data_IF_466662224221
#
_entry.id   IF_466662224221
#
_cell.length_a   1.000
_cell.length_b   1.000
_cell.length_c   1.000
_cell.angle_alpha   90.00
_cell.angle_beta   90.00
_cell.angle_gamma   90.00
#
_symmetry.space_group_name_H-M   'P 1'
#
loop_
_entity.id
_entity.type
_entity.pdbx_description
1 polymer ?
#
# COMPACT_ATOMS: atom_id res chain seq x y z
N UNK A 1 4.96 4.61 7.94
CA UNK A 1 4.11 4.19 6.96
C UNK A 1 2.91 4.02 7.48
N UNK A 2 2.41 4.02 8.89
CA UNK A 2 0.84 3.39 9.51
C UNK A 2 0.17 5.16 9.43
N UNK A 3 0.84 6.16 9.97
CA UNK A 3 0.39 7.61 9.88
C UNK A 3 0.04 8.39 8.59
N UNK A 4 0.51 8.01 7.50
CA UNK A 4 -0.11 8.45 6.12
C UNK A 4 0.34 7.44 4.98
N UNK A 5 0.95 6.74 5.11
CA UNK A 5 1.03 5.57 3.73
C UNK A 5 -0.34 4.79 3.85
N UNK A 6 -0.59 4.25 4.74
CA UNK A 6 -1.68 3.31 5.01
C UNK A 6 -3.18 3.77 4.95
N UNK A 7 -3.59 5.06 5.56
CA UNK A 7 -4.46 5.69 5.41
C UNK A 7 -4.57 6.40 4.42
N UNK A 8 -3.85 6.91 3.67
CA UNK A 8 -4.00 8.23 2.29
C UNK A 8 -3.70 7.63 1.27
N UNK A 9 -2.58 6.67 0.92
CA UNK A 9 -2.91 5.70 -0.49
C UNK A 9 -3.52 4.99 -0.96
N UNK A 10 -3.67 4.59 -2.43
CA UNK A 10 -4.73 3.42 -2.81
C UNK A 10 -3.82 2.90 -3.73
N UNK A 11 -4.33 1.87 -4.02
CA UNK A 11 -3.20 0.56 -5.44
C UNK A 11 -3.92 1.05 -6.48
N UNK A 12 -2.88 1.82 -7.25
CA UNK A 12 -3.57 1.64 -8.77
C UNK A 12 -2.97 0.23 -9.14
N UNK A 13 -3.96 -0.51 -9.79
CA UNK A 13 -3.85 -1.98 -10.38
C UNK A 13 -2.90 -1.60 -11.63
N UNK A 14 -3.40 -0.86 -12.79
CA UNK A 14 -3.31 -0.76 -14.19
C UNK A 14 -1.77 0.05 -14.17
N UNK A 15 -1.04 1.03 -12.52
CA UNK A 15 -0.04 1.40 -13.06
C UNK A 15 0.80 0.54 -11.92
N UNK A 16 0.62 -0.20 -10.87
CA UNK A 16 1.23 -1.28 -9.89
C UNK A 16 1.98 -0.23 -9.63
N UNK A 17 1.32 0.74 -8.99
CA UNK A 17 1.41 1.79 -8.07
C UNK A 17 0.97 1.83 -6.61
N UNK A 18 1.34 2.78 -5.80
CA UNK A 18 0.08 3.44 -4.84
C UNK A 18 0.02 5.29 -5.23
N UNK A 19 -0.67 5.57 -5.25
CA UNK A 19 -1.36 7.21 -5.40
C UNK A 19 -1.89 7.59 -4.14
N UNK A 20 -1.63 8.81 -3.71
CA UNK A 20 -2.95 9.30 -2.81
C UNK A 20 -4.04 9.26 -3.32
N UNK A 21 -5.16 9.28 -2.29
CA UNK A 21 -6.72 8.71 -2.45
C UNK A 21 -6.69 10.44 -2.90
N UNK A 22 -7.65 10.85 -4.11
CA UNK A 22 -8.13 11.89 -4.01
C UNK A 22 -9.32 12.13 -3.66
N UNK A 23 -10.36 10.82 -3.23
CA UNK A 23 -11.80 10.85 -2.72
C UNK A 23 -11.73 10.53 -1.67
N UNK A 24 -10.72 10.73 -0.76
CA UNK A 24 -10.61 10.62 0.51
C UNK A 24 -10.54 11.62 1.30
N UNK A 25 -10.86 12.59 2.36
CA UNK A 25 -10.37 13.19 3.06
C UNK A 25 -8.88 12.66 3.87
N UNK A 26 -7.61 13.23 3.01
CA UNK A 26 -6.47 12.60 3.45
C UNK A 26 -6.38 13.16 5.41
N UNK A 27 -6.04 12.06 6.11
CA UNK A 27 -5.51 12.01 7.50
C UNK A 27 -4.37 12.99 7.50
N UNK A 28 -4.70 14.26 8.51
CA UNK A 28 -3.83 15.19 8.38
C UNK A 28 -2.75 14.47 8.98
N UNK A 29 -1.73 14.46 8.50
CA UNK A 29 0.02 14.19 8.81
C UNK A 29 0.66 15.38 9.45
N UNK A 30 0.93 16.00 11.02
CA UNK A 30 1.30 17.20 11.36
C UNK A 30 3.13 16.55 10.87
N UNK A 31 3.61 16.86 9.42
CA UNK A 31 5.08 16.85 9.80
C UNK A 31 6.00 18.34 10.16
N UNK A 32 6.89 18.10 10.91
CA UNK A 32 7.90 18.86 11.72
C UNK A 32 8.44 19.51 9.95
N UNK A 33 8.49 20.99 10.88
CA UNK A 33 9.18 21.77 9.90
C UNK A 33 10.50 21.16 9.45
N UNK A 34 11.15 21.23 8.55
CA UNK A 34 12.75 20.82 7.93
C UNK A 34 13.47 22.33 8.56
N UNK A 35 14.87 21.93 9.63
CA UNK A 35 15.08 23.25 9.71
C UNK A 35 16.04 24.13 8.54
N UNK A 36 16.12 25.30 8.35
CA UNK A 36 17.04 25.81 7.13
C UNK A 36 18.44 25.43 7.28
N UNK A 37 18.94 25.11 6.65
CA UNK A 37 20.63 24.67 5.95
C UNK A 37 20.99 25.72 5.24
N UNK A 38 22.30 25.75 5.04
CA UNK A 38 23.16 26.54 4.23
C UNK A 38 23.18 25.28 2.62
N UNK A 39 23.16 25.81 1.46
CA UNK A 39 23.38 24.52 0.17
C UNK A 39 24.19 23.85 0.20
N UNK A 40 25.36 24.31 0.58
CA UNK A 40 26.55 23.36 0.91
C UNK A 40 26.24 22.45 1.54
N UNK A 41 25.37 22.01 2.45
CA UNK A 41 24.77 20.80 3.56
C UNK A 41 23.78 19.77 2.42
N UNK A 42 24.03 20.26 1.10
CA UNK A 42 22.84 19.65 0.68
C UNK A 42 23.21 19.17 -0.91
N UNK A 43 22.90 20.19 -2.05
CA UNK A 43 23.86 19.41 -3.08
C UNK A 43 24.76 20.36 -3.29
N UNK A 44 25.23 21.14 -2.70
CA UNK A 44 26.06 22.25 -3.05
C UNK A 44 26.03 23.61 -3.26
N UNK A 45 24.88 24.13 -4.20
CA UNK A 45 24.78 25.22 -4.75
C UNK A 45 22.89 25.89 -4.72
N UNK A 46 22.50 26.62 -4.65
CA UNK A 46 20.97 26.83 -4.40
C UNK A 46 20.70 26.20 -6.14
N UNK A 47 21.31 26.23 -6.98
CA UNK A 47 21.14 26.03 -8.61
C UNK A 47 20.95 24.55 -8.22
N UNK A 48 22.02 23.70 -7.89
CA UNK A 48 21.98 22.23 -8.01
C UNK A 48 20.56 21.85 -6.86
N UNK A 49 20.61 22.70 -5.77
CA UNK A 49 19.40 21.90 -4.67
C UNK A 49 18.14 22.11 -5.93
N UNK A 50 17.62 23.43 -6.67
CA UNK A 50 16.38 23.46 -7.28
C UNK A 50 16.56 22.43 -8.01
N UNK A 51 17.76 21.85 -9.06
CA UNK A 51 17.46 20.58 -10.08
C UNK A 51 17.15 19.32 -9.20
N UNK A 52 18.17 18.97 -8.50
CA UNK A 52 17.78 17.65 -7.77
C UNK A 52 16.41 17.49 -6.88
N UNK A 53 16.14 19.10 -6.77
CA UNK A 53 14.56 19.35 -5.98
C UNK A 53 13.13 18.63 -7.09
N UNK A 54 13.61 19.08 -8.37
CA UNK A 54 12.76 18.99 -9.64
C UNK A 54 13.11 17.68 -10.08
N UNK A 55 14.35 16.77 -9.90
CA UNK A 55 13.79 15.26 -9.98
C UNK A 55 13.42 14.77 -9.29
N UNK A 56 13.77 15.00 -7.94
CA UNK A 56 12.68 14.44 -6.48
C UNK A 56 11.18 14.41 -6.93
N UNK A 57 10.60 15.64 -7.46
CA UNK A 57 9.23 15.54 -6.94
C UNK A 57 8.75 14.33 -8.48
N UNK A 58 9.39 13.84 -9.31
CA UNK A 58 8.70 12.94 -10.36
C UNK A 58 8.88 11.79 -9.50
N UNK A 59 8.98 11.57 -8.49
CA UNK A 59 8.81 10.29 -7.65
C UNK A 59 8.04 10.46 -6.59
N UNK A 60 7.46 11.94 -6.29
CA UNK A 60 6.81 12.57 -5.46
C UNK A 60 5.40 12.28 -5.24
N UNK A 61 4.59 11.54 -6.35
CA UNK A 61 3.54 11.51 -6.72
C UNK A 61 2.64 9.99 -6.40
N UNK A 62 3.53 9.46 -6.14
CA UNK A 62 3.38 7.92 -6.24
C UNK A 62 4.37 7.45 -5.37
N UNK A 63 3.96 5.48 -5.04
CA UNK A 63 4.91 4.74 -4.07
C UNK A 63 5.41 3.55 -5.14
N UNK A 64 6.41 2.84 -5.42
CA UNK A 64 6.52 1.69 -5.89
C UNK A 64 7.79 1.00 -6.23
N UNK A 65 8.53 0.28 -7.02
CA UNK A 65 9.15 -0.25 -7.48
C UNK A 65 10.56 0.45 -6.83
N UNK A 66 10.87 1.80 -7.62
CA UNK A 66 11.78 2.91 -7.57
C UNK A 66 12.02 2.83 -5.86
N UNK A 67 11.13 3.36 -5.50
CA UNK A 67 10.94 3.92 -4.15
C UNK A 67 11.47 2.23 -2.98
N UNK A 68 10.94 1.17 -3.17
CA UNK A 68 11.61 -0.21 -2.55
C UNK A 68 13.03 0.13 -2.81
N UNK A 69 13.61 -0.45 -4.10
CA UNK A 69 14.89 -0.48 -3.78
C UNK A 69 15.51 0.38 -3.49
N UNK A 70 15.33 2.06 -3.11
CA UNK A 70 15.88 3.24 -1.92
C UNK A 70 15.73 2.10 -1.19
N UNK A 71 14.39 1.93 -0.16
CA UNK A 71 14.53 1.32 1.05
C UNK A 71 15.21 0.01 0.92
N UNK A 72 15.20 -0.85 -0.08
CA UNK A 72 16.13 -2.16 0.59
C UNK A 72 17.29 -1.60 0.69
N UNK A 73 18.45 -0.72 0.13
CA UNK A 73 19.05 -0.30 -0.10
C UNK A 73 19.38 0.35 1.19
N UNK A 74 18.77 1.09 1.61
CA UNK A 74 18.96 2.25 3.23
C UNK A 74 18.88 1.20 4.30
N UNK A 75 17.87 0.23 4.31
CA UNK A 75 17.76 -0.52 5.45
C UNK A 75 18.55 -1.52 5.41
N UNK A 76 19.61 -1.80 4.36
CA UNK A 76 20.43 -3.18 4.15
C UNK A 76 19.30 -4.61 4.78
N UNK A 77 20.22 -5.73 4.06
CA UNK A 77 20.07 -6.81 4.48
C UNK A 77 19.63 -7.58 5.98
N UNK A 78 20.41 -6.48 7.02
CA UNK A 78 20.05 -7.14 8.55
C UNK A 78 18.91 -6.33 8.63
N UNK A 79 18.38 -5.59 8.37
CA UNK A 79 17.10 -4.45 8.80
C UNK A 79 15.58 -5.28 8.56
N UNK A 80 15.86 -5.94 7.44
CA UNK A 80 14.81 -6.34 6.68
C UNK A 80 13.68 -7.58 7.80
N UNK A 81 14.76 -8.11 8.03
CA UNK A 81 13.45 -9.57 8.51
C UNK A 81 12.48 -8.66 10.38
N UNK A 82 13.18 -7.56 10.50
CA UNK A 82 12.72 -6.67 11.25
C UNK A 82 11.25 -6.55 11.02
N UNK A 83 11.51 -5.17 9.37
CA UNK A 83 10.51 -4.67 8.83
C UNK A 83 9.45 -5.86 8.28
N UNK A 84 9.52 -6.83 8.14
CA UNK A 84 8.37 -7.71 7.68
C UNK A 84 7.90 -7.89 8.97
N UNK A 85 8.63 -8.39 9.99
CA UNK A 85 7.95 -8.62 11.21
C UNK A 85 6.83 -7.97 11.95
N UNK A 86 7.25 -6.76 11.44
CA UNK A 86 6.83 -5.50 12.23
C UNK A 86 5.29 -5.06 10.85
N UNK A 87 5.30 -5.38 9.71
CA UNK A 87 4.40 -5.31 8.76
C UNK A 87 3.51 -6.38 9.46
N UNK A 88 4.13 -7.81 9.78
CA UNK A 88 3.02 -9.08 9.74
C UNK A 88 2.44 -8.80 11.18
N UNK A 89 2.52 -8.28 12.21
CA UNK A 89 2.57 -7.66 13.76
C UNK A 89 1.66 -6.57 13.46
N UNK A 90 1.51 -5.40 12.44
CA UNK A 90 0.49 -4.96 11.95
C UNK A 90 -0.79 -5.61 11.16
N UNK A 91 -0.48 -6.66 10.32
CA UNK A 91 -1.48 -6.91 9.89
C UNK A 91 -2.06 -8.01 10.86
N UNK A 92 -1.97 -8.47 11.90
CA UNK A 92 -2.21 -9.73 12.87
C UNK A 92 -2.96 -8.81 13.83
N UNK A 93 -2.54 -7.42 13.90
CA UNK A 93 -3.34 -6.58 14.89
C UNK A 93 -4.62 -6.35 14.03
N UNK A 94 -4.31 -5.82 12.72
CA UNK A 94 -5.43 -5.18 12.06
C UNK A 94 -6.77 -6.45 11.94
N UNK A 95 -6.39 -7.70 11.76
CA UNK A 95 -7.14 -8.62 11.85
C UNK A 95 -8.19 -8.91 12.85
N UNK A 96 -7.60 -9.04 14.25
CA UNK A 96 -7.97 -8.95 15.37
C UNK A 96 -9.13 -7.90 15.78
N UNK A 97 -8.62 -6.68 15.28
CA UNK A 97 -9.50 -5.63 15.49
C UNK A 97 -10.56 -5.63 14.58
N UNK A 98 -10.28 -5.83 12.96
CA UNK A 98 -11.05 -5.88 12.54
C UNK A 98 -12.49 -7.22 12.27
N UNK A 99 -12.15 -8.38 13.72
CA UNK A 99 -13.11 -9.51 13.75
C UNK A 99 -14.39 -9.37 14.50
N UNK A 100 -14.60 -8.26 15.76
CA UNK A 100 -16.04 -7.87 16.20
C UNK A 100 -16.63 -6.88 15.27
N UNK A 101 -16.16 -6.57 14.44
CA UNK A 101 -16.64 -5.40 13.34
C UNK A 101 -17.43 -6.56 12.20
N UNK A 102 -16.71 -7.56 11.70
CA UNK A 102 -17.11 -8.12 10.81
C UNK A 102 -17.87 -9.35 11.24
N UNK A 103 -18.15 -9.29 12.54
CA UNK A 103 -19.11 -10.05 13.47
C UNK A 103 -20.55 -9.13 13.47
N UNK A 104 -20.75 -7.83 13.70
CA UNK A 104 -21.25 -7.03 14.00
C UNK A 104 -22.23 -6.50 12.47
N UNK A 105 -21.02 -6.87 11.44
CA UNK A 105 -21.92 -6.24 10.19
C UNK A 105 -22.60 -7.85 9.23
N UNK A 106 -21.61 -8.55 9.41
CA UNK A 106 -22.67 -10.07 9.24
C UNK A 106 -23.76 -10.39 9.96
N UNK A 107 -24.09 -10.08 11.09
CA UNK A 107 -25.71 -10.31 12.20
C UNK A 107 -26.52 -8.88 11.19
N UNK A 108 -26.41 -7.84 11.01
CA UNK A 108 -26.77 -7.25 10.07
C UNK A 108 -26.92 -7.77 8.65
N UNK A 109 -26.39 -8.85 8.18
CA UNK A 109 -26.89 -9.21 6.60
C UNK A 109 -27.60 -10.24 6.57
N UNK A 110 -28.63 -10.55 5.85
CA UNK A 110 -30.01 -11.77 6.06
C UNK A 110 -29.18 -12.87 6.14
N UNK A 111 -29.58 -13.77 6.62
CA UNK A 111 -29.11 -15.30 7.37
C UNK A 111 -29.15 -15.78 5.89
N UNK A 112 -29.89 -15.90 4.51
CA UNK A 112 -29.46 -15.93 3.60
C UNK A 112 -30.05 -15.23 2.38
N UNK A 113 -29.75 -15.12 0.97
CA UNK A 113 -30.38 -14.55 0.18
C UNK A 113 -30.25 -15.39 -1.48
N UNK A 114 -31.51 -15.80 -1.25
CA UNK A 114 -32.12 -16.83 -2.74
C UNK A 114 -31.76 -16.08 -3.96
N UNK A 115 -31.76 -17.11 -4.92
CA UNK A 115 -31.99 -16.47 -5.94
C UNK A 115 -32.93 -15.37 -6.41
N UNK A 116 -32.70 -14.74 -6.65
CA UNK A 116 -33.50 -13.63 -7.50
C UNK A 116 -34.65 -13.69 -8.39
N UNK A 117 -35.74 -14.13 -7.81
CA UNK A 117 -37.13 -14.46 -9.19
C UNK A 117 -37.06 -13.22 -9.87
N UNK A 118 -36.69 -13.35 -11.53
CA UNK A 118 -36.66 -12.85 -12.72
C UNK A 118 -37.91 -11.81 -12.78
N UNK A 119 -38.98 -12.23 -12.62
CA UNK A 119 -40.77 -11.84 -12.31
C UNK A 119 -40.73 -10.16 -12.98
N UNK A 120 -39.86 -9.05 -12.38
CA UNK A 120 -39.72 -7.73 -12.52
C UNK A 120 -38.46 -7.35 -13.64
N UNK A 121 -37.65 -8.16 -14.18
CA UNK A 121 -36.75 -7.88 -14.43
C UNK A 121 -35.56 -7.17 -13.54
N UNK A 122 -34.67 -6.56 -14.31
CA UNK A 122 -33.49 -5.47 -13.82
C UNK A 122 -33.99 -4.92 -12.67
N UNK A 123 -34.40 -3.96 -13.09
CA UNK A 123 -35.63 -2.97 -11.37
C UNK A 123 -36.30 -4.10 -10.48
N UNK A 124 -37.02 -5.05 -10.63
CA UNK A 124 -37.57 -5.86 -9.62
C UNK A 124 -36.39 -6.14 -9.00
N UNK A 125 -35.11 -7.19 -9.62
CA UNK A 125 -34.34 -7.54 -9.21
C UNK A 125 -33.77 -6.62 -7.79
N UNK A 126 -33.25 -5.70 -8.72
CA UNK A 126 -32.42 -4.61 -7.76
C UNK A 126 -33.33 -4.04 -6.27
N UNK A 127 -34.69 -3.95 -6.49
CA UNK A 127 -35.33 -3.34 -5.77
C UNK A 127 -35.54 -4.49 -4.26
N UNK A 128 -35.70 -5.92 -4.80
CA UNK A 128 -35.29 -6.86 -3.47
C UNK A 128 -33.89 -7.12 -2.95
N UNK A 129 -32.94 -6.86 -3.86
CA UNK A 129 -31.67 -6.30 -3.04
C UNK A 129 -31.10 -5.37 -1.98
N UNK A 130 -32.18 -4.22 -2.16
CA UNK A 130 -32.02 -2.55 -1.69
C UNK A 130 -32.87 -3.17 -0.73
N UNK A 131 -34.20 -3.96 -0.66
CA UNK A 131 -34.70 -4.43 0.43
C UNK A 131 -34.24 -5.08 1.24
N UNK A 132 -33.57 -6.18 1.04
CA UNK A 132 -32.86 -7.49 1.81
C UNK A 132 -31.59 -6.87 2.22
N UNK A 133 -31.07 -5.58 1.91
CA UNK A 133 -29.07 -4.93 2.41
C UNK A 133 -29.55 -4.05 2.91
N UNK A 134 -29.97 -4.44 4.17
CA UNK A 134 -29.96 -2.87 5.32
C UNK A 134 -29.00 -2.45 5.56
N UNK A 135 -27.58 -2.85 4.70
CA UNK A 135 -26.43 -2.46 5.37
C UNK A 135 -26.32 -1.33 5.01
N UNK A 136 -26.69 -0.08 4.15
CA UNK A 136 -26.62 1.13 4.51
C UNK A 136 -26.77 1.97 5.87
N UNK A 137 -27.88 1.48 6.98
CA UNK A 137 -28.03 1.91 8.00
C UNK A 137 -26.86 2.03 8.76
N UNK A 138 -25.66 1.53 8.52
CA UNK A 138 -24.71 0.88 9.54
C UNK A 138 -23.26 1.20 8.62
N UNK A 139 -23.57 2.94 7.88
CA UNK A 139 -22.05 3.52 7.27
C UNK A 139 -20.88 3.44 8.10
N UNK A 140 -20.50 4.12 9.10
CA UNK A 140 -19.51 4.39 9.81
C UNK A 140 -19.21 2.80 9.94
N UNK A 141 -19.77 1.72 10.66
CA UNK A 141 -18.70 0.52 10.63
C UNK A 141 -18.37 -0.02 9.41
N UNK A 142 -19.24 -0.10 8.66
CA UNK A 142 -18.72 -0.77 6.66
C UNK A 142 -17.47 0.74 6.67
N UNK A 143 -17.73 1.52 7.01
CA UNK A 143 -16.17 2.22 6.39
C UNK A 143 -15.01 2.01 7.17
N UNK A 144 -15.53 1.71 8.15
CA UNK A 144 -13.93 1.16 9.07
C UNK A 144 -13.60 -0.72 8.75
N UNK A 145 -14.17 -1.26 8.28
CA UNK A 145 -14.07 -2.54 8.10
C UNK A 145 -13.57 -2.62 6.53
N UNK A 146 -14.29 -1.80 5.38
CA UNK A 146 -13.07 -1.56 4.24
C UNK A 146 -11.92 -0.63 4.57
N UNK A 147 -11.90 0.24 5.39
CA UNK A 147 -10.29 1.02 5.48
C UNK A 147 -9.07 0.05 6.13
N UNK A 148 -10.06 -1.10 6.96
CA UNK A 148 -9.26 -2.22 7.69
C UNK A 148 -8.54 -2.98 6.48
N UNK A 149 -9.61 -3.71 5.67
CA UNK A 149 -9.38 -4.41 4.89
C UNK A 149 -8.05 -3.58 3.70
N UNK A 150 -8.44 -2.51 3.36
CA UNK A 150 -8.18 -1.72 2.61
C UNK A 150 -6.65 -1.51 3.09
N UNK A 151 -6.11 -1.54 4.73
CA UNK A 151 -4.75 -0.96 4.69
C UNK A 151 -3.92 -2.74 4.72
N UNK A 152 -4.91 -4.04 5.20
CA UNK A 152 -4.44 -5.30 5.07
C UNK A 152 -3.95 -5.29 3.71
N UNK A 153 -4.59 -5.28 2.51
CA UNK A 153 -4.37 -5.39 1.28
C UNK A 153 -2.89 -4.58 0.58
N UNK A 154 -2.73 -3.21 1.29
CA UNK A 154 -1.63 -2.64 0.95
C UNK A 154 -0.96 -2.73 1.62
N UNK A 155 -0.85 -3.51 2.66
CA UNK A 155 0.92 -4.23 3.14
C UNK A 155 0.69 -5.57 2.92
N UNK A 156 -0.24 -6.07 2.25
CA UNK A 156 0.29 -7.59 1.65
C UNK A 156 0.90 -7.01 0.34
N UNK A 157 0.52 -6.23 -0.40
CA UNK A 157 0.69 -5.92 -1.75
C UNK A 157 2.35 -4.91 -1.63
N UNK A 158 2.29 -3.87 -0.63
CA UNK A 158 3.99 -3.66 -0.13
C UNK A 158 5.17 -4.96 -0.16
N UNK A 159 4.73 -5.96 0.58
CA UNK A 159 5.50 -7.01 0.95
C UNK A 159 5.58 -7.41 -0.27
N UNK A 160 4.90 -8.14 -1.52
CA UNK A 160 4.96 -8.07 -3.07
C UNK A 160 5.92 -7.39 -3.50
N UNK A 161 5.95 -5.85 -3.55
CA UNK A 161 6.96 -5.05 -4.31
C UNK A 161 8.17 -5.21 -3.65
N UNK A 162 8.49 -5.47 -2.21
CA UNK A 162 9.72 -6.06 -1.21
C UNK A 162 10.35 -6.97 -1.94
N UNK A 163 9.54 -8.01 -1.93
CA UNK A 163 10.04 -9.61 -2.69
C UNK A 163 10.18 -9.75 -4.39
N UNK A 164 9.90 -8.80 -4.81
CA UNK A 164 10.44 -8.30 -6.61
C UNK A 164 11.63 -8.09 -6.42
N UNK A 165 11.70 -6.67 -5.90
CA UNK A 165 12.93 -6.19 -5.60
C UNK A 165 14.11 -6.93 -4.86
N UNK A 166 13.72 -8.10 -4.03
CA UNK A 166 14.92 -8.97 -3.65
C UNK A 166 15.45 -9.75 -4.18
N UNK A 167 14.48 -10.21 -5.22
CA UNK A 167 14.62 -11.26 -6.01
C UNK A 167 15.83 -10.51 -7.30
N UNK A 168 15.13 -9.10 -7.52
CA UNK A 168 15.95 -8.48 -8.57
C UNK A 168 17.66 -8.32 -8.09
N UNK A 169 17.21 -8.14 -6.84
CA UNK A 169 18.76 -7.47 -6.03
C UNK A 169 19.84 -8.72 -6.10
N UNK A 170 19.18 -9.91 -5.88
CA UNK A 170 19.97 -11.45 -5.99
C UNK A 170 20.13 -11.90 -7.28
N UNK A 171 19.52 -11.59 -8.23
CA UNK A 171 19.55 -12.05 -9.51
C UNK A 171 21.29 -10.83 -10.01
N UNK A 172 20.85 -9.66 -9.65
CA UNK A 172 21.77 -9.04 -10.31
C UNK A 172 23.28 -9.36 -9.45
N UNK A 173 23.28 -9.39 -8.04
CA UNK A 173 24.32 -9.40 -7.45
C UNK A 173 25.10 -11.30 -7.80
N UNK A 174 24.08 -11.51 -7.82
CA UNK A 174 24.89 -13.52 -8.44
C UNK A 174 25.25 -13.21 -10.21
N UNK A 175 24.84 -12.31 -11.05
CA UNK A 175 24.99 -11.99 -12.45
C UNK A 175 26.80 -11.55 -11.76
N UNK A 176 27.03 -10.17 -11.40
CA UNK A 176 27.88 -9.41 -11.34
C UNK A 176 29.28 -10.85 -10.45
N UNK A 177 28.74 -11.38 -9.60
CA UNK A 177 29.66 -12.53 -8.89
C UNK A 177 30.12 -13.87 -10.10
N UNK A 178 29.00 -14.08 -11.28
CA UNK A 178 29.29 -15.10 -12.16
C UNK A 178 30.53 -14.06 -13.49
N UNK A 179 30.32 -13.31 -13.37
CA UNK A 179 31.11 -12.02 -14.28
C UNK A 179 33.03 -12.21 -13.50
N UNK A 180 32.65 -11.87 -12.39
CA UNK A 180 34.08 -11.64 -11.59
C UNK A 180 34.83 -13.42 -11.13
N UNK A 181 33.79 -14.32 -11.71
CA UNK A 181 34.59 -15.51 -11.36
C UNK A 181 34.74 -16.13 -12.63
N UNK A 182 34.97 -15.09 -13.81
CA UNK A 182 35.04 -15.91 -15.36
C UNK A 182 34.11 -17.15 -15.61
N UNK A 183 33.39 -17.53 -14.69
CA UNK A 183 32.64 -18.48 -15.41
C UNK A 183 31.74 -18.64 -17.07
N UNK A 184 32.05 -17.41 -17.41
CA UNK A 184 31.29 -17.22 -18.36
C UNK A 184 32.31 -17.34 -19.95
N UNK A 185 33.69 -17.89 -19.01
CA UNK A 185 35.11 -17.85 -20.15
C UNK A 185 34.90 -19.45 -20.10
N UNK A 186 34.28 -20.45 -19.57
CA UNK A 186 34.12 -21.48 -19.52
C UNK A 186 33.04 -22.79 -20.52
N UNK A 187 32.12 -21.90 -21.01
CA UNK A 187 31.02 -22.03 -22.15
C UNK A 187 31.23 -21.56 -23.54
#
# INVERSE_FOLDING_TARGET
MQSDFLPNFILCNTTQRFVRSSRVPLVPMQKPSVPYAKPNFYCGTQDLNSAHQSFARLHSGFFGIPHMFSIVRLLGSRSLPWLIRALLDHISNKVTMLEPMLTGLQEALPKSIGLLPFDGGVTGCMRVVKENLNWGTKSELKAEVFRGIKEIGSVLYWMGLLDIVLVSILVSSFHDTMRSLDYFCLL
#
